data_IF_099017603678
#
_entry.id   IF_099017603678
#
_cell.length_a   1.000
_cell.length_b   1.000
_cell.length_c   1.000
_cell.angle_alpha   90.00
_cell.angle_beta   90.00
_cell.angle_gamma   90.00
#
_symmetry.space_group_name_H-M   'P 1'
#
loop_
_entity.id
_entity.type
_entity.pdbx_description
1 polymer ?
#
# COMPACT_ATOMS: atom_id res chain seq x y z
N UNK A 1 10.27 -11.89 9.05
CA UNK A 1 9.24 -11.39 10.54
C UNK A 1 9.41 -12.35 11.62
N UNK A 2 9.40 -12.27 12.40
CA UNK A 2 9.36 -13.22 13.77
C UNK A 2 7.97 -13.46 14.23
N UNK A 3 7.35 -14.35 14.34
CA UNK A 3 5.81 -14.42 15.09
C UNK A 3 6.16 -14.07 16.34
N UNK A 4 4.95 -13.82 16.95
CA UNK A 4 4.95 -13.06 18.55
C UNK A 4 4.77 -14.53 19.35
N UNK A 5 3.91 -15.16 19.00
CA UNK A 5 4.17 -16.41 19.86
C UNK A 5 5.58 -17.60 19.78
N UNK A 6 5.42 -17.88 21.18
CA UNK A 6 6.92 -18.41 20.98
C UNK A 6 7.31 -20.05 20.76
N UNK A 7 8.16 -20.57 20.01
CA UNK A 7 7.71 -21.92 19.65
C UNK A 7 7.39 -23.01 20.99
N UNK A 8 7.91 -22.51 22.57
CA UNK A 8 7.13 -23.81 23.26
C UNK A 8 5.94 -23.33 23.69
N UNK A 9 4.98 -22.06 23.23
CA UNK A 9 3.93 -21.94 23.10
C UNK A 9 2.62 -22.13 21.86
N UNK A 10 3.42 -22.95 21.36
CA UNK A 10 3.13 -23.66 19.79
C UNK A 10 3.47 -22.79 18.76
N UNK A 11 3.96 -21.53 18.20
CA UNK A 11 4.52 -20.76 17.40
C UNK A 11 3.41 -20.95 16.66
N UNK A 12 4.33 -20.80 15.33
CA UNK A 12 3.46 -19.92 14.00
C UNK A 12 1.74 -20.72 13.98
N UNK A 13 1.92 -22.38 14.74
CA UNK A 13 0.60 -23.18 14.64
C UNK A 13 -0.87 -22.24 15.50
N UNK A 14 -0.30 -21.56 16.16
CA UNK A 14 -1.39 -20.87 17.64
C UNK A 14 -1.93 -19.51 16.71
N UNK A 15 -0.58 -18.78 15.69
CA UNK A 15 -1.02 -17.70 15.39
C UNK A 15 -1.72 -17.90 13.96
N UNK A 16 -1.34 -19.20 13.20
CA UNK A 16 -2.20 -19.77 12.26
C UNK A 16 -3.61 -19.86 12.67
N UNK A 17 -4.24 -20.85 13.51
CA UNK A 17 -5.32 -20.68 13.65
C UNK A 17 -6.03 -19.79 14.16
N UNK A 18 -5.52 -18.93 14.76
CA UNK A 18 -6.00 -17.26 15.08
C UNK A 18 -6.53 -16.56 14.16
N UNK A 19 -6.08 -16.59 12.83
CA UNK A 19 -5.87 -16.01 11.64
C UNK A 19 -6.95 -16.39 11.05
N UNK A 20 -7.12 -18.21 11.48
CA UNK A 20 -8.64 -18.93 10.27
C UNK A 20 -9.62 -18.79 11.18
N UNK A 21 -9.47 -18.93 12.62
CA UNK A 21 -10.74 -19.04 13.28
C UNK A 21 -11.29 -18.00 14.52
N UNK A 22 -10.42 -17.00 14.39
CA UNK A 22 -10.15 -16.24 15.71
C UNK A 22 -10.00 -14.47 14.77
N UNK A 23 -10.09 -13.62 15.69
CA UNK A 23 -9.52 -12.70 15.25
C UNK A 23 -7.93 -12.16 15.24
N UNK A 24 -7.76 -11.17 14.74
CA UNK A 24 -5.79 -11.21 15.21
C UNK A 24 -5.77 -9.49 14.23
N UNK A 25 -4.79 -9.15 15.55
CA UNK A 25 -4.20 -7.66 15.44
C UNK A 25 -2.67 -7.95 14.53
N UNK A 26 -2.75 -7.01 13.52
CA UNK A 26 -1.66 -6.62 12.70
C UNK A 26 -0.83 -5.13 12.77
N UNK A 27 0.44 -5.77 13.06
CA UNK A 27 1.21 -4.38 13.01
C UNK A 27 1.52 -3.41 11.89
N UNK A 28 0.78 -2.93 11.03
CA UNK A 28 1.21 -2.19 9.92
C UNK A 28 2.55 -1.10 10.03
N UNK A 29 2.84 -0.42 10.54
CA UNK A 29 3.65 0.31 10.32
C UNK A 29 4.89 0.59 9.97
N UNK A 30 5.32 -0.11 9.33
CA UNK A 30 6.09 -0.36 8.09
C UNK A 30 5.60 0.09 6.57
N UNK A 31 4.11 0.28 6.67
CA UNK A 31 3.50 0.82 5.78
C UNK A 31 3.28 2.28 5.77
N UNK A 32 4.24 2.70 4.88
CA UNK A 32 4.52 4.21 4.70
C UNK A 32 3.43 5.10 3.79
N UNK A 33 2.97 5.87 4.34
CA UNK A 33 1.81 6.68 3.40
C UNK A 33 2.84 8.14 2.95
N UNK A 34 2.26 8.09 1.17
CA UNK A 34 2.74 9.16 0.74
C UNK A 34 1.53 9.81 0.18
N UNK A 35 1.75 11.25 0.69
CA UNK A 35 0.53 11.91 0.15
C UNK A 35 1.07 12.86 -1.15
N UNK A 36 0.11 12.79 -2.03
CA UNK A 36 0.94 13.75 -3.60
C UNK A 36 -0.77 14.61 -3.54
N UNK A 37 -0.12 16.03 -3.71
CA UNK A 37 -1.27 17.04 -3.96
C UNK A 37 -0.67 18.22 -4.49
N UNK A 38 -1.91 18.75 -5.38
CA UNK A 38 -1.62 20.05 -6.22
C UNK A 38 -2.38 19.76 -7.47
N UNK A 39 -2.43 20.73 -8.50
CA UNK A 39 -2.90 20.90 -9.71
C UNK A 39 -2.70 19.95 -10.77
N UNK A 40 -1.66 19.48 -11.06
CA UNK A 40 -1.00 18.53 -11.05
C UNK A 40 -0.89 16.73 -10.84
N UNK A 41 -1.52 17.03 -9.68
CA UNK A 41 -1.63 15.54 -8.97
C UNK A 41 -2.39 14.13 -9.38
N UNK A 42 -3.40 14.43 -10.28
CA UNK A 42 -4.27 13.50 -11.00
C UNK A 42 -3.37 12.93 -12.51
N UNK A 43 -2.68 13.93 -13.06
CA UNK A 43 -1.58 13.75 -14.22
C UNK A 43 -0.48 12.57 -13.40
N UNK A 44 -0.15 13.35 -12.41
CA UNK A 44 1.13 12.36 -11.47
C UNK A 44 0.64 10.98 -11.58
N UNK A 45 -0.14 10.97 -10.92
CA UNK A 45 -0.79 9.87 -10.08
C UNK A 45 -1.12 8.59 -11.29
N UNK A 46 -1.63 9.13 -12.41
CA UNK A 46 -1.83 8.28 -13.57
C UNK A 46 -0.83 7.99 -13.90
N UNK A 47 0.46 9.16 -14.38
CA UNK A 47 1.40 8.51 -14.97
C UNK A 47 2.44 7.55 -14.46
N UNK A 48 2.59 7.43 -13.02
CA UNK A 48 3.01 6.26 -12.30
C UNK A 48 2.34 5.31 -11.80
N UNK A 49 0.99 4.90 -12.10
CA UNK A 49 0.60 3.71 -11.39
C UNK A 49 -0.16 3.29 -13.39
N UNK A 50 -0.33 1.62 -12.95
CA UNK A 50 -0.92 0.98 -14.35
C UNK A 50 -2.62 0.63 -14.34
N UNK A 51 -3.28 1.63 -13.88
CA UNK A 51 -4.59 1.93 -13.75
C UNK A 51 -5.03 3.74 -13.93
N UNK A 52 -5.82 3.43 -14.65
CA UNK A 52 -6.36 5.03 -15.27
C UNK A 52 -6.82 5.57 -14.08
N UNK A 53 -6.34 6.76 -13.53
CA UNK A 53 -6.45 7.39 -12.05
C UNK A 53 -7.52 8.65 -12.69
N UNK A 54 -8.03 8.86 -13.34
CA UNK A 54 -8.93 9.75 -14.25
C UNK A 54 -10.64 8.92 -13.36
N UNK A 55 -10.39 7.71 -13.45
CA UNK A 55 -11.65 6.63 -13.30
C UNK A 55 -11.60 6.49 -11.54
N UNK A 56 -11.06 7.34 -11.16
CA UNK A 56 -10.79 6.79 -9.30
C UNK A 56 -11.56 7.96 -8.63
N UNK A 57 -12.90 7.84 -8.43
CA UNK A 57 -14.18 9.43 -7.59
C UNK A 57 -13.00 9.67 -6.35
N UNK A 58 -13.53 10.88 -5.97
CA UNK A 58 -13.09 11.27 -4.97
C UNK A 58 -13.69 10.27 -3.35
N UNK A 59 -12.86 10.19 -2.36
CA UNK A 59 -13.27 9.30 -1.45
C UNK A 59 -13.30 8.14 -1.98
N UNK A 60 -12.57 7.62 -2.32
CA UNK A 60 -12.40 6.50 -3.28
C UNK A 60 -11.21 5.65 -2.71
N UNK A 61 -10.96 4.52 -2.60
CA UNK A 61 -9.42 3.94 -2.61
C UNK A 61 -10.03 2.40 -3.87
N UNK A 62 -8.59 2.20 -4.16
CA UNK A 62 -8.42 1.48 -5.32
C UNK A 62 -6.76 0.68 -5.09
N UNK A 63 -6.72 -0.70 -5.00
CA UNK A 63 -5.61 -1.20 -5.24
C UNK A 63 -4.62 -0.68 -6.60
N UNK A 64 -3.60 -0.67 -6.62
CA UNK A 64 -2.71 -0.18 -7.95
C UNK A 64 -1.56 -0.71 -7.87
N UNK A 65 -0.83 -0.74 -9.18
CA UNK A 65 0.27 -1.39 -9.30
C UNK A 65 1.23 -0.11 -9.82
N UNK A 66 2.48 -0.47 -8.94
CA UNK A 66 3.77 0.62 -9.70
C UNK A 66 4.71 -0.15 -10.05
N UNK A 67 5.63 0.08 -11.48
CA UNK A 67 6.19 -0.80 -12.63
C UNK A 67 7.18 0.01 -12.74
N UNK A 68 8.39 -0.45 -12.56
CA UNK A 68 9.58 -0.36 -13.31
C UNK A 68 9.75 -0.10 -14.78
N UNK A 69 10.19 0.16 -15.68
CA UNK A 69 10.66 0.08 -17.11
C UNK A 69 10.46 -0.89 -17.60
N UNK A 70 10.73 -2.30 -17.11
CA UNK A 70 10.34 -3.21 -18.04
C UNK A 70 9.29 -4.21 -17.50
N UNK A 71 8.03 -3.23 -16.58
CA UNK A 71 7.36 -4.25 -16.35
C UNK A 71 7.22 -4.73 -14.92
N UNK A 72 8.51 -4.93 -14.42
CA UNK A 72 8.71 -5.45 -13.05
C UNK A 72 7.93 -4.89 -11.87
N UNK A 73 6.85 -5.43 -10.98
CA UNK A 73 6.25 -4.61 -10.33
C UNK A 73 7.07 -4.22 -9.13
N UNK A 74 7.54 -3.00 -8.77
CA UNK A 74 8.11 -2.10 -8.08
C UNK A 74 6.99 -2.01 -6.38
N UNK A 75 6.06 -1.99 -6.57
CA UNK A 75 5.24 -2.12 -5.18
C UNK A 75 3.61 -1.95 -5.67
N UNK A 76 2.75 -2.51 -4.66
CA UNK A 76 1.04 -3.12 -5.15
C UNK A 76 0.25 -2.10 -3.74
N UNK A 77 0.61 -0.58 -3.82
CA UNK A 77 -0.25 0.15 -3.26
C UNK A 77 -1.58 0.52 -3.16
N UNK A 78 -2.45 0.75 -1.90
CA UNK A 78 -3.78 1.46 -1.79
C UNK A 78 -3.53 2.69 -2.07
N UNK A 79 -4.39 2.59 -3.38
CA UNK A 79 -4.52 4.40 -3.58
C UNK A 79 -5.59 4.62 -3.19
N UNK A 80 -5.34 6.10 -2.49
CA UNK A 80 -6.58 6.79 -1.69
C UNK A 80 -6.90 7.96 -2.49
N UNK A 81 -8.10 8.37 -3.33
CA UNK A 81 -8.05 9.53 -4.00
C UNK A 81 -9.08 10.48 -2.49
N UNK A 82 -8.56 11.81 -2.31
CA UNK A 82 -8.83 12.53 -1.04
C UNK A 82 -10.14 13.49 -1.96
N UNK A 83 -9.45 13.83 -2.70
CA UNK A 83 -9.91 14.99 -3.20
C UNK A 83 -9.73 15.10 -4.73
N UNK A 84 -10.21 16.49 -5.91
CA UNK A 84 -9.86 16.32 -6.96
C UNK A 84 -8.32 16.52 -6.73
N UNK A 85 -7.45 16.82 -6.02
CA UNK A 85 -6.26 17.29 -6.11
C UNK A 85 -4.97 16.99 -5.26
N UNK A 86 -5.54 16.14 -4.77
CA UNK A 86 -5.19 15.15 -2.83
C UNK A 86 -5.59 13.53 -3.30
N UNK A 87 -4.16 12.62 -3.12
CA UNK A 87 -3.96 11.51 -3.42
C UNK A 87 -3.32 10.72 -2.37
N UNK A 88 -3.29 10.31 -1.85
CA UNK A 88 -2.75 9.56 -0.51
C UNK A 88 -2.06 7.74 -1.46
N UNK A 89 -0.88 7.08 -1.12
CA UNK A 89 -0.86 5.80 -1.75
C UNK A 89 -0.09 5.50 -0.23
N UNK A 90 -0.92 4.14 0.35
CA UNK A 90 -0.90 3.66 1.45
C UNK A 90 0.56 2.48 1.17
N UNK A 91 1.27 2.40 0.80
CA UNK A 91 2.43 1.53 0.19
C UNK A 91 2.46 0.40 1.12
N UNK A 92 3.03 -1.30 0.79
CA UNK A 92 3.58 -1.82 1.15
C UNK A 92 4.59 -1.60 1.75
N UNK A 93 5.20 -3.33 2.64
CA UNK A 93 6.62 -3.03 2.80
C UNK A 93 7.53 -2.77 1.88
N UNK A 94 7.83 -1.39 1.26
CA UNK A 94 8.76 -1.29 1.14
C UNK A 94 9.48 0.20 1.29
N UNK A 95 10.91 0.63 0.61
CA UNK A 95 11.53 1.85 0.48
C UNK A 95 11.02 2.63 -0.57
N UNK A 96 9.74 2.53 -1.43
CA UNK A 96 9.26 3.40 -3.07
C UNK A 96 9.39 4.81 -1.76
N UNK A 97 9.27 5.28 -1.13
CA UNK A 97 9.57 6.98 -0.70
C UNK A 97 10.34 7.39 -1.50
N UNK A 98 11.83 6.79 -1.61
CA UNK A 98 12.82 7.18 -2.35
C UNK A 98 12.38 7.71 -3.78
N UNK A 99 11.58 6.73 -4.43
CA UNK A 99 11.16 7.04 -5.53
C UNK A 99 10.66 7.73 -6.36
N UNK A 100 9.81 8.70 -4.99
CA UNK A 100 9.03 10.01 -5.05
C UNK A 100 9.62 10.86 -4.61
N UNK A 101 10.74 11.02 -4.27
CA UNK A 101 11.62 11.97 -4.22
C UNK A 101 12.40 12.81 -4.85
N UNK A 102 11.75 13.42 -6.09
CA UNK A 102 12.36 14.36 -7.27
C UNK A 102 12.54 16.03 -6.54
#
# INVERSE_FOLDING_TARGET
PRGYVKPEDGGAMVEYDAIVNHVTMWNVAVERQIQVKGPDAEKFVDYVITRDATKISPMRARYVILCNAYGGVLNDPILLRISKDEFWFSLSDSDMVCIFKV
#
